data_IF_425172364868
#
_entry.id   IF_425172364868
#
_cell.length_a   1.000
_cell.length_b   1.000
_cell.length_c   1.000
_cell.angle_alpha   90.00
_cell.angle_beta   90.00
_cell.angle_gamma   90.00
#
_symmetry.space_group_name_H-M   'P 1'
#
loop_
_entity.id
_entity.type
_entity.pdbx_description
1 polymer ?
#
# COMPACT_ATOMS: atom_id res chain seq x y z
N UNK A 1 -22.39 -8.60 8.65
CA UNK A 1 -21.04 -8.47 9.30
C UNK A 1 -20.06 -9.02 8.41
N UNK A 2 -19.07 -7.24 8.45
CA UNK A 2 -18.27 -7.20 7.58
C UNK A 2 -17.10 -7.42 7.94
N UNK A 3 -15.61 -8.35 7.77
CA UNK A 3 -14.38 -8.39 7.67
C UNK A 3 -13.14 -7.47 7.59
N UNK A 4 -12.96 -6.45 8.08
CA UNK A 4 -12.17 -5.74 7.51
C UNK A 4 -10.27 -6.10 8.33
N UNK A 5 -9.44 -6.27 7.37
CA UNK A 5 -8.39 -6.89 7.65
C UNK A 5 -7.33 -5.83 7.06
N UNK A 6 -6.68 -4.66 7.95
CA UNK A 6 -5.82 -3.61 8.16
C UNK A 6 -4.20 -4.68 8.00
N UNK A 7 -3.56 -3.79 7.11
CA UNK A 7 -2.23 -4.55 7.26
C UNK A 7 -1.06 -3.39 8.50
N UNK A 8 -1.81 -1.95 8.49
CA UNK A 8 -1.28 -1.17 9.64
C UNK A 8 -1.88 -0.86 10.59
N UNK A 9 -1.92 0.16 11.68
CA UNK A 9 -2.48 0.42 12.29
C UNK A 9 -3.88 1.31 12.06
N UNK A 10 -4.78 1.36 13.29
CA UNK A 10 -5.79 1.98 12.79
C UNK A 10 -5.76 3.79 12.82
N UNK A 11 -5.25 3.92 13.45
CA UNK A 11 -4.95 5.29 13.56
C UNK A 11 -4.05 5.53 12.26
N UNK A 12 -3.06 4.83 11.78
CA UNK A 12 -2.19 5.12 10.39
C UNK A 12 -3.48 4.89 9.11
N UNK A 13 -4.20 4.29 9.18
CA UNK A 13 -5.10 4.12 7.99
C UNK A 13 -6.27 4.57 8.40
N UNK A 14 -6.63 5.75 9.45
CA UNK A 14 -8.03 6.54 9.62
C UNK A 14 -8.37 7.10 8.62
N UNK A 15 -8.03 8.03 7.54
CA UNK A 15 -8.19 8.42 6.75
C UNK A 15 -8.83 7.28 5.57
N UNK A 16 -8.29 6.42 5.37
CA UNK A 16 -9.11 5.29 4.66
C UNK A 16 -10.23 4.44 5.64
N UNK A 17 -9.91 4.00 6.50
CA UNK A 17 -11.11 4.00 7.58
C UNK A 17 -12.58 4.67 7.45
N UNK A 18 -12.14 6.19 7.72
CA UNK A 18 -13.13 6.83 7.39
C UNK A 18 -13.86 7.05 5.89
N UNK A 19 -13.02 7.25 5.25
CA UNK A 19 -13.51 6.70 3.66
C UNK A 19 -14.14 5.78 3.36
N UNK A 20 -14.11 4.36 3.79
CA UNK A 20 -14.52 3.13 3.97
C UNK A 20 -15.72 3.26 4.81
N UNK A 21 -16.18 3.94 5.96
CA UNK A 21 -17.13 4.10 6.54
C UNK A 21 -18.53 5.21 5.77
N UNK A 22 -17.48 6.42 5.29
CA UNK A 22 -18.75 7.08 4.38
C UNK A 22 -19.23 6.08 3.10
N UNK A 23 -18.32 5.54 2.50
CA UNK A 23 -18.81 5.03 1.41
C UNK A 23 -20.57 4.04 1.96
N UNK A 24 -19.56 3.22 3.19
CA UNK A 24 -20.93 2.25 3.44
C UNK A 24 -22.04 2.99 3.59
N UNK A 25 -22.10 4.28 4.43
CA UNK A 25 -23.02 5.33 4.86
C UNK A 25 -24.02 5.45 3.45
N UNK A 26 -23.39 5.80 2.54
CA UNK A 26 -23.68 6.13 1.14
C UNK A 26 -24.81 5.27 0.63
N UNK A 27 -23.52 4.03 0.87
CA UNK A 27 -25.16 2.74 0.10
C UNK A 27 -25.71 2.69 1.68
N UNK A 28 -26.39 2.71 2.29
CA UNK A 28 -26.99 2.64 3.36
C UNK A 28 -26.95 1.81 4.50
N UNK A 29 -25.61 1.84 4.66
CA UNK A 29 -25.12 0.84 5.69
C UNK A 29 -24.59 1.52 6.67
N UNK A 30 -24.48 1.87 7.94
CA UNK A 30 -24.43 2.76 9.17
C UNK A 30 -24.17 1.28 9.93
N UNK A 31 -22.32 1.79 10.63
CA UNK A 31 -21.94 0.65 11.56
C UNK A 31 -22.41 0.79 12.70
N UNK A 32 -22.63 -0.13 13.69
CA UNK A 32 -23.61 -0.19 14.91
C UNK A 32 -25.02 -0.33 14.97
N UNK A 33 -25.68 -0.16 13.63
CA UNK A 33 -27.23 -0.31 12.81
C UNK A 33 -27.81 -1.18 12.44
N UNK A 34 -26.87 -1.15 11.08
CA UNK A 34 -27.77 -2.13 10.20
C UNK A 34 -25.88 -3.09 9.97
N UNK A 35 -25.08 -2.67 10.16
CA UNK A 35 -23.82 -3.73 9.35
C UNK A 35 -22.96 -3.57 10.79
N UNK A 36 -22.42 -4.48 11.59
CA UNK A 36 -21.30 -4.64 11.88
C UNK A 36 -19.83 -5.06 11.51
N UNK A 37 -19.19 -4.20 11.75
CA UNK A 37 -17.37 -4.55 11.13
C UNK A 37 -16.33 -4.92 12.14
N UNK A 38 -16.33 -6.05 11.76
CA UNK A 38 -15.13 -6.65 12.61
C UNK A 38 -13.82 -6.48 12.10
N UNK A 39 -13.03 -5.60 12.66
CA UNK A 39 -11.62 -4.91 12.65
C UNK A 39 -10.44 -6.09 13.16
N UNK A 40 -9.49 -6.19 12.15
CA UNK A 40 -8.34 -6.77 12.58
C UNK A 40 -7.05 -6.36 11.69
N UNK A 41 -5.85 -5.79 12.40
CA UNK A 41 -4.94 -5.04 12.32
C UNK A 41 -3.89 -5.59 12.50
N UNK A 42 -2.81 -5.35 11.62
CA UNK A 42 -1.44 -6.67 11.55
C UNK A 42 -0.07 -5.26 11.94
N UNK A 43 -0.53 -4.46 12.31
CA UNK A 43 0.04 -3.17 13.53
C UNK A 43 1.37 -2.69 12.65
N UNK A 44 1.70 -3.13 10.99
CA UNK A 44 2.58 -3.04 10.30
C UNK A 44 3.39 -4.53 10.36
N UNK A 45 2.98 -5.60 11.28
CA UNK A 45 3.61 -6.79 10.95
C UNK A 45 2.88 -7.95 10.37
N UNK A 46 3.50 -7.81 8.57
CA UNK A 46 2.50 -8.71 8.02
C UNK A 46 2.08 -9.97 8.08
N UNK A 47 3.46 -10.96 9.08
CA UNK A 47 2.79 -12.42 9.19
C UNK A 47 2.30 -12.36 9.99
N UNK A 48 1.18 -11.40 10.66
CA UNK A 48 0.06 -11.83 11.56
C UNK A 48 -1.33 -11.56 10.58
N UNK A 49 -1.06 -11.60 9.36
CA UNK A 49 -2.00 -11.44 8.38
C UNK A 49 -2.37 -13.02 8.15
N UNK A 50 -2.64 -13.74 8.52
CA UNK A 50 -2.92 -15.39 7.70
C UNK A 50 -3.63 -15.39 8.75
N UNK A 51 -2.98 -15.27 10.04
CA UNK A 51 -3.85 -15.99 11.75
C UNK A 51 -5.07 -14.68 11.82
N UNK A 52 -5.12 -13.27 10.94
CA UNK A 52 -5.74 -12.62 11.32
C UNK A 52 -7.22 -12.92 10.33
N UNK A 53 -6.63 -13.19 8.93
CA UNK A 53 -7.60 -13.71 8.24
C UNK A 53 -8.44 -14.77 8.23
N UNK A 54 -7.61 -15.62 8.73
CA UNK A 54 -8.47 -16.94 9.13
C UNK A 54 -9.21 -16.96 10.70
N UNK A 55 -9.15 -16.00 11.43
CA UNK A 55 -10.19 -15.42 13.03
C UNK A 55 -11.33 -15.05 12.03
N UNK A 56 -11.26 -13.86 10.98
CA UNK A 56 -12.59 -13.04 10.20
C UNK A 56 -13.25 -14.22 9.29
N UNK A 57 -12.60 -15.33 8.90
CA UNK A 57 -12.98 -16.51 8.59
C UNK A 57 -14.07 -17.34 9.07
N UNK A 58 -13.37 -17.60 10.14
CA UNK A 58 -14.22 -18.44 12.08
C UNK A 58 -15.18 -17.58 12.08
N UNK A 59 -15.25 -16.44 12.13
CA UNK A 59 -16.25 -15.48 12.41
C UNK A 59 -17.49 -15.83 11.12
N UNK A 60 -16.93 -15.89 10.13
CA UNK A 60 -18.10 -16.42 9.44
C UNK A 60 -18.93 -14.88 9.00
N UNK A 61 -17.83 -13.74 8.74
CA UNK A 61 -18.17 -12.45 7.85
C UNK A 61 -18.89 -12.70 6.62
N UNK A 62 -19.82 -12.06 6.31
CA UNK A 62 -20.09 -12.05 4.94
C UNK A 62 -19.43 -11.08 3.86
N UNK A 63 -18.05 -10.86 4.15
CA UNK A 63 -17.47 -10.40 2.80
C UNK A 63 -16.28 -9.73 4.03
N UNK A 64 -15.14 -10.36 3.48
CA UNK A 64 -13.65 -9.56 3.42
C UNK A 64 -13.64 -8.29 3.03
N UNK A 65 -12.85 -7.15 3.57
CA UNK A 65 -12.60 -5.59 3.19
C UNK A 65 -11.06 -6.04 3.05
N UNK A 66 -10.09 -5.44 2.03
CA UNK A 66 -8.48 -5.35 2.71
C UNK A 66 -8.07 -4.45 1.72
N UNK A 67 -8.28 -3.22 2.36
CA UNK A 67 -7.73 -1.67 1.80
C UNK A 67 -6.50 -1.10 2.19
N UNK A 68 -5.74 -1.43 0.72
CA UNK A 68 -4.38 -0.58 0.87
C UNK A 68 -3.73 -1.86 0.89
N UNK A 69 -3.85 -2.67 0.88
CA UNK A 69 -2.97 -3.76 0.71
C UNK A 69 -2.68 -5.26 0.21
N UNK A 70 -2.15 -5.53 -0.84
CA UNK A 70 -1.92 -6.36 -1.85
C UNK A 70 -1.53 -7.89 -0.58
N UNK A 71 -0.72 -7.78 0.29
CA UNK A 71 -0.37 -8.96 1.34
C UNK A 71 -1.48 -9.35 2.06
N UNK A 72 -2.67 -8.48 2.31
CA UNK A 72 -3.67 -8.72 3.22
C UNK A 72 -4.49 -9.10 2.17
N UNK A 73 -4.41 -8.89 1.33
CA UNK A 73 -5.85 -9.15 0.00
C UNK A 73 -5.31 -11.12 -0.01
N UNK A 74 -4.08 -11.05 -0.16
CA UNK A 74 -3.56 -12.62 -0.52
C UNK A 74 -3.86 -13.44 0.70
N UNK A 75 -3.31 -13.00 1.64
CA UNK A 75 -3.80 -13.74 2.89
C UNK A 75 -5.33 -13.88 3.18
N UNK A 76 -6.12 -13.37 2.74
CA UNK A 76 -7.62 -13.32 2.66
C UNK A 76 -8.06 -14.16 1.63
N UNK A 77 -6.91 -13.98 0.39
CA UNK A 77 -7.77 -15.37 -1.04
C UNK A 77 -7.11 -16.54 -0.36
N UNK A 78 -5.99 -16.66 0.63
CA UNK A 78 -5.58 -18.16 1.37
C UNK A 78 -6.93 -18.66 2.34
N UNK A 79 -7.03 -17.64 3.12
CA UNK A 79 -8.02 -18.01 3.99
C UNK A 79 -9.48 -18.63 3.44
N UNK A 80 -10.10 -17.87 2.26
CA UNK A 80 -10.95 -18.67 1.96
C UNK A 80 -11.39 -18.42 0.45
N UNK A 81 -12.01 -19.72 -0.02
CA UNK A 81 -12.57 -19.58 -1.25
C UNK A 81 -13.92 -19.16 -1.42
N UNK A 82 -14.90 -18.98 -0.26
CA UNK A 82 -16.11 -18.92 -0.71
C UNK A 82 -16.63 -17.55 -0.27
N UNK A 83 -15.97 -17.23 1.05
CA UNK A 83 -16.18 -15.46 1.51
C UNK A 83 -15.71 -14.49 0.45
N UNK A 84 -16.88 -13.91 -0.03
CA UNK A 84 -16.47 -12.84 -1.08
C UNK A 84 -15.41 -11.75 -0.88
N UNK A 85 -14.62 -11.72 -1.43
CA UNK A 85 -13.13 -10.02 -0.57
C UNK A 85 -13.07 -9.27 -1.78
N UNK A 86 -13.26 -7.95 -0.81
CA UNK A 86 -13.08 -6.64 -1.91
C UNK A 86 -11.62 -6.53 -1.29
N UNK A 87 -10.89 -6.08 -2.46
CA UNK A 87 -9.44 -5.47 -2.48
C UNK A 87 -9.28 -4.16 -2.57
N UNK A 88 -8.57 -2.96 -2.19
CA UNK A 88 -8.41 -2.16 -2.70
C UNK A 88 -6.62 -2.01 -2.72
N UNK A 89 -5.84 -1.85 -4.00
CA UNK A 89 -4.61 -1.94 -4.02
C UNK A 89 -3.85 -0.78 -4.78
N UNK A 90 -2.84 -0.49 -4.36
CA UNK A 90 -1.56 0.21 -5.59
C UNK A 90 -0.89 -0.33 -6.37
N UNK A 91 -0.95 -1.97 -6.09
CA UNK A 91 -0.04 -2.81 -7.26
C UNK A 91 -0.84 -3.43 -8.36
N UNK A 92 -0.68 -3.98 -9.22
CA UNK A 92 -1.36 -4.42 -9.98
C UNK A 92 -1.38 -5.45 -9.56
N UNK A 93 -3.48 -6.01 -9.42
CA UNK A 93 -3.39 -7.70 -8.90
C UNK A 93 -3.39 -8.15 -9.51
N UNK A 94 -3.28 -8.19 -11.21
CA UNK A 94 -3.07 -9.89 -11.65
C UNK A 94 -1.15 -10.21 -11.30
N UNK A 95 -0.50 -8.81 -11.22
CA UNK A 95 0.97 -9.52 -10.99
C UNK A 95 1.25 -10.18 -9.51
N UNK A 96 0.25 -9.16 -9.12
CA UNK A 96 0.33 -9.90 -7.64
C UNK A 96 -0.19 -11.45 -7.19
N UNK A 97 -1.03 -11.83 -7.86
CA UNK A 97 -1.52 -12.68 -8.13
C UNK A 97 -2.70 -12.92 -7.20
N UNK A 98 -3.72 -11.98 -7.24
CA UNK A 98 -4.58 -11.95 -6.90
C UNK A 98 -5.92 -12.22 -7.60
N UNK A 99 -5.74 -11.40 -8.40
CA UNK A 99 -6.54 -12.05 -9.77
C UNK A 99 -6.22 -12.65 -11.13
N UNK A 100 -6.70 -13.51 -11.64
CA UNK A 100 -6.30 -14.07 -13.09
C UNK A 100 -6.65 -13.03 -14.55
N UNK A 101 -7.42 -12.12 -14.19
CA UNK A 101 -7.35 -11.33 -15.42
C UNK A 101 -8.18 -10.12 -14.09
N UNK A 102 -8.55 -8.72 -14.75
CA UNK A 102 -8.92 -7.63 -14.37
C UNK A 102 -10.30 -7.50 -15.18
N UNK A 103 -10.59 -7.94 -16.56
CA UNK A 103 -11.75 -8.22 -17.05
C UNK A 103 -12.93 -9.31 -16.04
N UNK A 104 -12.33 -10.27 -15.69
CA UNK A 104 -12.59 -11.74 -15.50
C UNK A 104 -12.21 -12.05 -14.23
N UNK A 105 -12.68 -11.70 -13.15
CA UNK A 105 -11.76 -11.96 -11.49
C UNK A 105 -12.57 -13.01 -11.77
N UNK A 106 -11.64 -14.42 -11.45
CA UNK A 106 -12.04 -15.72 -10.61
C UNK A 106 -12.58 -15.99 -9.26
N UNK A 107 -13.36 -16.62 -9.20
CA UNK A 107 -13.27 -17.28 -7.50
C UNK A 107 -14.11 -16.37 -7.00
N UNK A 108 -13.68 -15.49 -6.04
CA UNK A 108 -14.34 -15.11 -4.95
C UNK A 108 -13.88 -13.84 -4.76
N UNK A 109 -12.96 -13.07 -5.30
CA UNK A 109 -12.01 -12.20 -5.25
C UNK A 109 -12.53 -10.93 -5.98
N UNK A 110 -12.87 -9.50 -5.58
CA UNK A 110 -12.71 -8.57 -6.79
C UNK A 110 -12.08 -7.22 -6.31
N UNK A 111 -11.78 -6.13 -6.75
CA UNK A 111 -11.21 -5.13 -5.90
C UNK A 111 -11.53 -3.48 -6.73
N UNK A 112 -10.58 -2.78 -5.99
CA UNK A 112 -10.12 -1.37 -6.81
C UNK A 112 -8.70 -1.67 -6.77
N UNK A 113 -8.26 -1.25 -7.88
CA UNK A 113 -6.81 -1.04 -8.16
C UNK A 113 -6.18 0.22 -8.80
N UNK A 114 -5.52 1.17 -7.97
CA UNK A 114 -5.59 2.45 -8.14
C UNK A 114 -3.90 2.84 -8.51
N UNK A 115 -3.71 1.40 -9.33
CA UNK A 115 -2.23 1.45 -9.91
C UNK A 115 -1.31 2.55 -9.57
N UNK A 116 -1.54 2.69 -8.80
CA UNK A 116 -0.11 3.96 -8.21
C UNK A 116 1.57 3.90 -8.28
N UNK A 117 1.86 2.02 -8.31
CA UNK A 117 3.46 1.72 -8.64
C UNK A 117 3.52 2.10 -9.94
N UNK A 118 2.70 2.25 -10.92
CA UNK A 118 3.06 2.26 -12.29
C UNK A 118 3.41 3.55 -12.53
N UNK A 119 2.74 4.30 -11.68
CA UNK A 119 3.44 6.08 -11.81
C UNK A 119 4.40 6.27 -11.40
N UNK A 120 5.36 5.85 -10.61
CA UNK A 120 6.90 5.97 -10.13
C UNK A 120 7.45 6.64 -11.14
N UNK A 121 7.69 5.97 -12.33
CA UNK A 121 8.68 7.04 -13.90
C UNK A 121 7.89 7.87 -14.28
N UNK A 122 6.41 8.26 -14.00
CA UNK A 122 5.96 9.10 -14.68
C UNK A 122 6.12 10.62 -13.18
N UNK A 123 6.13 10.17 -11.75
CA UNK A 123 6.33 11.17 -10.54
C UNK A 123 7.53 11.60 -10.93
N UNK A 124 8.73 10.75 -10.90
CA UNK A 124 10.30 11.34 -11.70
C UNK A 124 10.30 12.17 -13.24
N UNK A 125 9.30 11.71 -13.90
CA UNK A 125 9.27 13.09 -15.00
C UNK A 125 9.51 13.98 -14.51
N UNK A 126 8.01 14.08 -13.99
CA UNK A 126 7.57 15.48 -13.39
C UNK A 126 8.70 15.86 -12.59
N UNK A 127 8.99 15.64 -11.68
CA UNK A 127 9.70 16.10 -10.84
C UNK A 127 11.10 16.82 -11.57
N UNK A 128 11.79 15.95 -12.45
CA UNK A 128 12.55 16.54 -13.38
C UNK A 128 12.07 17.93 -13.96
N UNK A 129 10.85 17.58 -14.70
CA UNK A 129 10.18 18.85 -15.24
C UNK A 129 9.59 20.20 -14.41
N UNK A 130 9.71 19.40 -13.15
CA UNK A 130 9.50 20.87 -12.21
C UNK A 130 11.36 21.41 -11.70
N UNK A 131 11.65 20.83 -11.58
CA UNK A 131 13.10 20.63 -10.87
C UNK A 131 14.52 20.26 -12.15
N UNK A 132 14.70 21.33 -13.43
CA UNK A 132 15.46 20.82 -14.28
C UNK A 132 16.75 20.48 -14.12
N UNK A 133 17.43 21.11 -13.38
CA UNK A 133 18.56 21.89 -12.27
C UNK A 133 18.91 20.43 -11.29
N UNK A 134 18.08 19.82 -10.63
CA UNK A 134 18.18 18.59 -9.83
C UNK A 134 18.43 17.41 -10.49
N UNK A 135 19.59 16.64 -10.20
CA UNK A 135 20.03 15.44 -11.10
C UNK A 135 20.18 14.33 -9.82
N UNK A 136 19.58 14.70 -8.80
CA UNK A 136 20.26 13.76 -7.77
C UNK A 136 18.91 13.51 -6.86
N UNK A 137 18.21 12.69 -7.16
CA UNK A 137 16.92 12.08 -6.06
C UNK A 137 17.06 11.21 -5.40
N UNK A 138 16.38 11.23 -4.08
CA UNK A 138 16.52 10.10 -2.93
C UNK A 138 15.30 9.90 -3.53
N UNK A 139 15.40 8.31 -3.12
CA UNK A 139 13.84 7.45 -3.44
C UNK A 139 13.69 6.60 -1.96
N UNK A 140 13.22 7.21 -1.05
CA UNK A 140 12.50 6.79 0.77
C UNK A 140 11.82 5.41 -0.47
N UNK A 141 12.06 4.05 0.65
CA UNK A 141 11.93 2.89 0.49
C UNK A 141 11.92 2.44 2.18
N UNK A 142 10.67 1.45 2.02
CA UNK A 142 10.48 0.38 3.40
C UNK A 142 11.11 -0.99 3.12
N UNK A 143 12.26 -1.49 4.17
CA UNK A 143 12.90 -2.63 4.35
C UNK A 143 12.04 -3.50 4.47
N UNK A 144 10.30 -3.49 4.46
CA UNK A 144 9.76 -4.42 5.20
C UNK A 144 8.66 -4.74 4.38
N UNK A 145 8.89 -4.53 2.98
CA UNK A 145 7.57 -4.76 1.89
C UNK A 145 8.00 -5.45 1.35
N UNK A 146 9.23 -5.99 0.99
CA UNK A 146 9.74 -6.96 0.34
C UNK A 146 9.71 -6.89 -1.60
N UNK A 147 9.45 -7.91 -2.13
CA UNK A 147 9.76 -7.63 -3.67
C UNK A 147 8.38 -6.66 -4.42
N UNK A 148 7.72 -6.21 -3.50
CA UNK A 148 6.79 -5.14 -4.35
C UNK A 148 7.29 -3.74 -4.28
N UNK A 149 8.33 -3.46 -2.98
CA UNK A 149 9.36 -2.57 -3.57
C UNK A 149 10.33 -2.81 -4.25
N UNK A 150 10.66 -3.83 -4.17
CA UNK A 150 12.04 -4.36 -5.28
C UNK A 150 11.74 -4.36 -7.31
N UNK A 151 10.13 -4.28 -6.91
CA UNK A 151 10.18 -3.59 -8.25
C UNK A 151 9.36 -2.45 -8.73
N UNK A 152 8.95 -1.91 -8.16
CA UNK A 152 9.37 0.09 -7.95
C UNK A 152 10.33 0.92 -7.94
N UNK A 153 11.28 0.10 -7.40
CA UNK A 153 13.09 0.78 -7.31
C UNK A 153 13.09 0.20 -8.74
N UNK A 154 13.42 -0.64 -9.41
CA UNK A 154 13.64 -1.44 -10.64
C UNK A 154 13.06 -0.30 -11.68
N UNK A 155 11.69 -0.40 -11.62
CA UNK A 155 10.77 0.81 -12.25
C UNK A 155 11.64 2.25 -12.31
N UNK A 156 12.15 2.96 -11.32
CA UNK A 156 12.33 4.20 -11.49
C UNK A 156 14.04 3.79 -11.64
N UNK A 157 14.75 3.15 -11.30
CA UNK A 157 16.19 2.91 -12.01
C UNK A 157 16.29 2.62 -13.27
N UNK A 158 15.30 2.17 -14.21
CA UNK A 158 15.23 1.89 -15.16
C UNK A 158 15.32 3.30 -16.42
N UNK A 159 14.32 3.95 -15.55
CA UNK A 159 14.00 5.45 -16.22
C UNK A 159 14.70 6.41 -15.73
N UNK A 160 15.46 6.94 -14.90
CA UNK A 160 16.06 8.10 -13.92
C UNK A 160 17.22 8.11 -15.16
N UNK A 161 18.07 7.33 -15.91
CA UNK A 161 19.22 7.12 -16.76
C UNK A 161 18.81 8.45 -17.78
N UNK A 162 17.57 8.01 -18.01
CA UNK A 162 16.75 8.27 -19.39
C UNK A 162 16.48 10.15 -19.27
N UNK A 163 16.65 10.61 -18.19
CA UNK A 163 16.30 11.90 -17.39
C UNK A 163 17.35 12.34 -16.98
N UNK A 164 18.64 11.91 -17.42
CA UNK A 164 19.80 12.64 -16.28
C UNK A 164 20.21 12.22 -14.93
N UNK A 165 18.75 11.90 -14.49
CA UNK A 165 19.44 11.42 -13.10
C UNK A 165 20.02 10.47 -12.44
N UNK A 166 20.26 10.88 -11.31
CA UNK A 166 21.04 9.89 -10.33
C UNK A 166 20.44 9.41 -9.12
N UNK A 167 19.90 8.19 -9.04
CA UNK A 167 18.98 7.81 -7.83
C UNK A 167 19.61 7.37 -6.66
N UNK A 168 19.96 7.89 -5.34
CA UNK A 168 19.91 7.51 -4.29
C UNK A 168 19.05 6.78 -3.04
N UNK A 169 18.68 5.57 -3.56
CA UNK A 169 17.91 4.40 -2.51
C UNK A 169 18.19 4.56 -1.10
N UNK A 170 17.12 4.86 -0.16
CA UNK A 170 17.35 4.89 1.26
C UNK A 170 16.11 3.84 1.91
N UNK A 171 16.54 3.45 2.90
CA UNK A 171 15.76 2.14 3.54
C UNK A 171 15.40 3.26 5.03
N UNK A 172 14.25 2.89 5.08
CA UNK A 172 13.51 3.33 6.79
C UNK A 172 12.54 2.89 7.20
N UNK A 173 12.42 2.14 8.35
CA UNK A 173 11.54 1.02 8.92
C UNK A 173 10.84 1.77 9.97
N UNK A 174 11.33 2.64 10.63
CA UNK A 174 11.51 3.51 12.02
C UNK A 174 11.90 4.63 11.99
N UNK A 175 11.18 5.30 13.03
CA UNK A 175 11.62 6.73 12.91
C UNK A 175 13.07 7.46 12.92
N UNK A 176 14.43 6.43 13.76
CA UNK A 176 15.54 6.31 14.08
C UNK A 176 15.92 6.49 12.36
N UNK A 177 15.57 5.26 11.35
CA UNK A 177 16.35 5.09 10.21
C UNK A 177 15.65 6.43 9.53
N UNK A 178 14.57 6.77 9.53
CA UNK A 178 13.50 8.18 9.23
C UNK A 178 14.81 9.19 8.89
N UNK A 179 15.31 9.43 10.30
CA UNK A 179 16.03 10.31 10.16
C UNK A 179 17.14 10.13 9.60
N UNK A 180 17.81 9.53 9.77
CA UNK A 180 19.35 8.98 9.23
C UNK A 180 19.03 8.75 7.55
N UNK A 181 18.26 8.35 6.96
CA UNK A 181 17.73 8.86 5.40
C UNK A 181 17.83 10.52 5.49
N UNK A 182 17.22 11.10 6.06
CA UNK A 182 17.34 12.91 6.05
C UNK A 182 18.58 12.92 5.83
N UNK A 183 19.35 12.63 6.86
CA UNK A 183 21.17 12.98 7.64
C UNK A 183 21.80 12.89 6.04
N UNK A 184 21.00 11.58 5.69
CA UNK A 184 22.56 10.94 3.97
C UNK A 184 21.64 12.10 3.60
N UNK A 185 20.54 11.98 2.83
CA UNK A 185 20.26 13.08 2.07
C UNK A 185 21.00 14.68 1.78
N UNK A 186 21.35 14.64 2.98
CA UNK A 186 21.77 16.31 3.44
C UNK A 186 23.00 16.09 2.58
N UNK A 187 23.68 15.21 3.56
CA UNK A 187 25.18 14.92 2.67
C UNK A 187 25.05 14.97 1.35
N UNK A 188 24.24 13.82 1.17
CA UNK A 188 24.75 14.00 -0.69
C UNK A 188 24.51 14.53 -1.44
N UNK A 189 23.67 16.07 -1.06
CA UNK A 189 23.34 16.67 -1.63
C UNK A 189 21.94 16.38 -2.65
N UNK A 190 21.22 15.52 -2.71
CA UNK A 190 19.72 15.18 -2.81
C UNK A 190 19.17 16.51 -2.91
N UNK A 191 18.62 16.91 -4.23
CA UNK A 191 17.66 18.31 -4.54
C UNK A 191 16.27 17.97 -4.61
N UNK A 192 15.97 16.71 -4.79
CA UNK A 192 14.44 16.19 -4.30
C UNK A 192 14.69 14.73 -3.75
N UNK A 193 13.24 14.32 -3.32
CA UNK A 193 12.43 13.37 -2.53
C UNK A 193 11.48 12.54 -3.06
N UNK A 194 11.70 11.21 -3.21
CA UNK A 194 10.61 10.43 -4.08
C UNK A 194 9.92 9.56 -2.84
N UNK A 195 8.76 9.24 -2.32
CA UNK A 195 8.79 8.28 -1.23
C UNK A 195 7.94 7.18 -2.20
N UNK A 196 8.42 6.11 -2.17
CA UNK A 196 7.60 4.83 -3.32
C UNK A 196 6.21 4.49 -1.80
N UNK A 197 5.23 4.52 -2.34
CA UNK A 197 3.83 4.16 -1.71
C UNK A 197 4.16 3.04 -1.18
N UNK A 198 4.71 2.97 0.51
CA UNK A 198 3.82 1.89 1.23
C UNK A 198 3.58 2.40 2.66
N UNK A 199 2.67 1.63 3.75
CA UNK A 199 1.98 1.45 4.38
C UNK A 199 2.77 2.34 5.65
N UNK A 200 4.06 2.36 5.64
CA UNK A 200 4.61 3.26 6.70
C UNK A 200 4.64 4.67 6.26
N UNK A 201 5.08 4.88 5.22
CA UNK A 201 5.44 6.51 4.38
C UNK A 201 4.89 6.76 4.51
N UNK A 202 2.98 6.04 4.07
CA UNK A 202 1.85 6.71 4.30
C UNK A 202 1.09 7.24 5.59
N UNK A 203 1.59 6.61 6.98
CA UNK A 203 1.02 6.88 8.21
C UNK A 203 2.09 8.15 9.12
N UNK A 204 2.78 8.84 7.78
CA UNK A 204 4.29 9.83 8.22
C UNK A 204 4.34 11.05 7.63
N UNK A 205 3.67 11.25 6.09
CA UNK A 205 3.39 11.89 5.75
C UNK A 205 3.50 13.99 5.90
N UNK A 206 3.15 13.71 7.25
CA UNK A 206 3.03 15.21 8.17
C UNK A 206 5.00 15.50 8.59
N UNK A 207 5.71 14.72 8.65
CA UNK A 207 6.63 14.30 8.99
C UNK A 207 7.60 14.51 8.04
N UNK A 208 7.40 14.16 7.13
CA UNK A 208 8.24 13.73 5.36
C UNK A 208 7.61 15.58 4.70
#
# INVERSE_FOLDING_TARGET
MVGYLGSASPDAWATRLKAFREGLREAGFEEGRNVIIEYRWADGNLDRLPELAGDLVRRNVAVLVTPGSAPAALAAKAATRTIPIVFETGADPVAAGLVASLNHPDSNITGIAALTFETGPKRLAILHEALPSVNRIAVLVNSSAGDVVGRQVKDLEAVAPQLGMQLLILSASDDPELETAFAIMQKEHVGGLLIVADPFANSRIKQI
#
